data_IF_790372589585
#
_entry.id   IF_790372589585
#
_cell.length_a   1.000
_cell.length_b   1.000
_cell.length_c   1.000
_cell.angle_alpha   90.00
_cell.angle_beta   90.00
_cell.angle_gamma   90.00
#
_symmetry.space_group_name_H-M   'P 1'
#
loop_
_entity.id
_entity.type
_entity.pdbx_description
1 polymer ?
#
# COMPACT_ATOMS: atom_id res chain seq x y z
N UNK A 1 -26.66 9.47 3.53
CA UNK A 1 -25.45 9.70 3.39
C UNK A 1 -24.18 10.77 3.60
N UNK A 2 -23.78 11.01 5.09
CA UNK A 2 -22.88 12.30 5.48
C UNK A 2 -21.33 11.92 4.48
N UNK A 3 -20.85 12.92 3.87
CA UNK A 3 -19.73 12.43 3.34
C UNK A 3 -18.95 13.23 4.22
N UNK A 4 -17.85 12.79 4.47
CA UNK A 4 -16.40 13.16 5.48
C UNK A 4 -15.55 13.61 4.72
N UNK A 5 -15.46 15.72 5.32
CA UNK A 5 -14.41 16.19 4.23
C UNK A 5 -13.56 16.16 5.16
N UNK A 6 -12.36 16.94 4.63
CA UNK A 6 -10.57 17.12 5.29
C UNK A 6 -9.75 15.85 4.97
N UNK A 7 -10.41 14.99 4.23
CA UNK A 7 -9.50 14.05 4.45
C UNK A 7 -8.16 14.36 3.32
N UNK A 8 -6.69 13.98 4.12
CA UNK A 8 -5.71 14.61 3.16
C UNK A 8 -4.63 13.37 2.32
N UNK A 9 -5.82 12.00 1.92
CA UNK A 9 -4.82 10.97 1.55
C UNK A 9 -5.98 10.71 0.77
N UNK A 10 -5.90 9.82 -0.37
CA UNK A 10 -6.93 9.53 -1.25
C UNK A 10 -8.36 10.67 -1.44
N UNK A 11 -7.85 11.07 -1.56
CA UNK A 11 -9.17 12.74 -2.00
C UNK A 11 -9.72 12.28 -3.00
N UNK A 12 -9.71 11.56 -3.94
CA UNK A 12 -10.54 11.64 -4.91
C UNK A 12 -11.49 9.97 -4.71
N UNK A 13 -10.88 9.21 -3.31
CA UNK A 13 -12.00 8.31 -2.89
C UNK A 13 -13.16 8.82 -2.11
N UNK A 14 -14.00 9.13 -2.17
CA UNK A 14 -15.17 9.36 -1.28
C UNK A 14 -15.45 8.69 -0.26
N UNK A 15 -15.48 8.99 1.21
CA UNK A 15 -15.10 8.39 1.78
C UNK A 15 -16.95 9.18 2.45
N UNK A 16 -17.93 8.00 3.40
CA UNK A 16 -18.67 8.60 3.76
C UNK A 16 -19.68 7.51 5.16
N UNK A 17 -20.29 8.22 5.49
CA UNK A 17 -21.31 7.79 6.53
C UNK A 17 -22.84 6.94 6.37
N UNK A 18 -22.95 5.58 6.62
CA UNK A 18 -24.08 5.22 5.92
C UNK A 18 -24.90 5.02 7.62
N UNK A 19 -25.96 6.13 7.20
CA UNK A 19 -27.33 5.76 8.89
C UNK A 19 -28.34 4.99 8.48
N UNK A 20 -28.71 4.12 9.08
CA UNK A 20 -29.67 2.87 8.74
C UNK A 20 -30.37 2.98 10.15
N UNK A 21 -31.80 3.09 10.00
CA UNK A 21 -32.86 3.26 11.07
C UNK A 21 -33.94 2.50 10.38
N UNK A 22 -34.35 1.39 11.42
CA UNK A 22 -35.25 0.71 10.79
C UNK A 22 -35.30 0.67 9.33
N UNK A 23 -34.68 -0.01 8.06
CA UNK A 23 -34.84 -0.34 7.45
C UNK A 23 -35.14 -1.23 6.87
N UNK A 24 -36.03 -1.64 6.53
CA UNK A 24 -36.79 -2.99 6.04
C UNK A 24 -35.71 -3.62 5.13
N UNK A 25 -35.56 -4.88 5.06
CA UNK A 25 -34.69 -5.35 4.03
C UNK A 25 -35.53 -6.81 3.55
N UNK A 26 -35.94 -7.11 2.63
CA UNK A 26 -36.99 -8.28 2.01
C UNK A 26 -35.53 -9.36 2.36
N UNK A 27 -36.02 -11.01 2.02
CA UNK A 27 -35.06 -11.75 2.46
C UNK A 27 -34.54 -12.33 1.25
N UNK A 28 -35.11 -11.64 -0.09
CA UNK A 28 -34.83 -12.23 -1.61
C UNK A 28 -33.39 -10.97 -1.99
N UNK A 29 -32.83 -9.98 -1.11
CA UNK A 29 -31.77 -9.63 -0.93
C UNK A 29 -30.89 -9.74 0.13
N UNK A 30 -31.21 -10.80 1.00
CA UNK A 30 -30.15 -11.80 1.58
C UNK A 30 -28.98 -12.54 0.68
N UNK A 31 -27.91 -12.07 0.94
CA UNK A 31 -26.72 -12.98 -0.42
C UNK A 31 -26.91 -14.34 -0.19
N UNK A 32 -26.87 -14.91 -1.04
CA UNK A 32 -27.13 -16.23 -1.33
C UNK A 32 -25.43 -17.40 -0.65
N UNK A 33 -25.46 -18.18 -0.32
CA UNK A 33 -24.56 -18.81 0.29
C UNK A 33 -23.31 -17.95 0.94
N UNK A 34 -23.85 -17.07 1.60
CA UNK A 34 -22.74 -16.43 2.61
C UNK A 34 -23.31 -16.41 4.03
N UNK A 35 -23.01 -16.41 5.06
CA UNK A 35 -22.78 -16.16 6.52
C UNK A 35 -21.89 -15.55 7.17
N UNK A 36 -22.15 -14.35 8.09
CA UNK A 36 -21.01 -13.82 8.95
C UNK A 36 -20.25 -13.07 7.85
N UNK A 37 -18.91 -12.92 8.24
CA UNK A 37 -17.85 -12.14 7.83
C UNK A 37 -17.17 -13.43 6.51
N UNK A 38 -17.32 -14.32 6.19
CA UNK A 38 -16.56 -14.86 4.89
C UNK A 38 -17.18 -14.21 3.62
N UNK A 39 -18.13 -13.24 3.43
CA UNK A 39 -18.53 -12.46 2.16
C UNK A 39 -17.15 -11.64 2.40
N UNK A 40 -17.43 -10.54 3.40
CA UNK A 40 -16.53 -9.52 3.13
C UNK A 40 -15.12 -9.99 3.61
N UNK A 41 -14.51 -11.11 3.67
CA UNK A 41 -13.90 -11.29 4.24
C UNK A 41 -12.81 -12.14 2.77
N UNK A 42 -13.37 -12.69 1.80
CA UNK A 42 -13.48 -13.06 0.35
C UNK A 42 -13.06 -11.49 -0.35
N UNK A 43 -13.79 -11.05 -0.19
CA UNK A 43 -13.43 -9.79 -0.78
C UNK A 43 -12.33 -8.53 -0.58
N UNK A 44 -11.67 -8.74 0.42
CA UNK A 44 -10.67 -8.22 1.05
C UNK A 44 -9.53 -8.33 0.99
N UNK A 45 -9.78 -10.40 0.27
CA UNK A 45 -8.71 -10.70 0.29
C UNK A 45 -7.93 -10.85 -0.85
N UNK A 46 -9.07 -10.34 -1.92
CA UNK A 46 -8.93 -9.99 -3.34
C UNK A 46 -8.28 -8.70 -3.76
N UNK A 47 -8.97 -7.17 -2.67
CA UNK A 47 -8.43 -6.06 -2.65
C UNK A 47 -6.92 -6.23 -2.18
N UNK A 48 -6.48 -6.96 -1.58
CA UNK A 48 -5.02 -6.74 -0.52
C UNK A 48 -4.44 -7.02 -1.21
N UNK A 49 -4.73 -8.42 -2.24
CA UNK A 49 -4.05 -8.87 -3.13
C UNK A 49 -3.53 -7.63 -4.55
N UNK A 50 -4.48 -6.83 -4.71
CA UNK A 50 -4.66 -5.79 -6.00
C UNK A 50 -3.94 -4.46 -5.34
N UNK A 51 -3.67 -4.41 -4.29
CA UNK A 51 -3.33 -3.30 -3.12
C UNK A 51 -1.61 -3.86 -3.12
N UNK A 52 -1.36 -4.93 -2.98
CA UNK A 52 0.16 -5.33 -2.90
C UNK A 52 0.62 -5.23 -4.59
N UNK A 53 0.12 -5.16 -5.84
CA UNK A 53 0.45 -4.42 -7.09
C UNK A 53 0.28 -3.06 -7.09
N UNK A 54 -0.88 -2.89 -6.77
CA UNK A 54 -0.69 -1.23 -6.73
C UNK A 54 0.01 -0.08 -6.04
N UNK A 55 0.62 -0.55 -4.97
CA UNK A 55 1.58 0.25 -4.42
C UNK A 55 2.99 0.33 -5.00
N UNK A 56 3.15 -1.16 -5.66
CA UNK A 56 4.49 -0.95 -6.41
C UNK A 56 4.68 0.33 -7.39
N UNK A 57 3.96 0.60 -8.23
CA UNK A 57 3.46 1.62 -9.27
C UNK A 57 3.87 2.71 -8.56
N UNK A 58 3.13 3.11 -7.48
CA UNK A 58 3.45 4.23 -6.69
C UNK A 58 4.86 4.65 -6.37
N UNK A 59 5.53 3.24 -5.83
CA UNK A 59 6.61 3.23 -5.50
C UNK A 59 7.86 3.77 -6.94
N UNK A 60 7.22 2.70 -7.77
CA UNK A 60 8.34 2.63 -9.25
C UNK A 60 8.20 4.10 -9.50
N UNK A 61 6.69 5.04 -9.66
CA UNK A 61 7.13 6.49 -9.74
C UNK A 61 7.74 7.73 -8.98
N UNK A 62 7.64 6.94 -7.56
CA UNK A 62 8.43 7.88 -7.16
C UNK A 62 10.32 7.59 -7.11
N UNK A 63 10.53 6.23 -7.22
CA UNK A 63 11.50 6.01 -7.95
C UNK A 63 12.13 6.91 -8.81
N UNK A 64 11.65 6.73 -9.98
CA UNK A 64 11.44 7.42 -11.52
C UNK A 64 11.72 8.99 -11.21
N UNK A 65 10.94 9.67 -10.69
CA UNK A 65 10.90 11.04 -9.81
C UNK A 65 12.58 11.69 -9.77
N UNK A 66 12.77 10.57 -7.91
CA UNK A 66 13.86 10.75 -7.50
C UNK A 66 15.26 10.58 -8.08
N UNK A 67 15.26 9.83 -8.93
CA UNK A 67 15.99 9.25 -10.22
C UNK A 67 16.47 10.46 -10.91
N UNK A 68 14.97 11.40 -11.19
CA UNK A 68 15.54 11.70 -12.75
C UNK A 68 15.72 13.21 -12.27
N UNK A 69 15.16 13.75 -10.99
CA UNK A 69 15.35 15.23 -9.93
C UNK A 69 16.84 15.03 -9.75
N UNK A 70 17.48 14.06 -9.22
CA UNK A 70 18.64 14.04 -8.99
C UNK A 70 19.98 14.29 -9.87
N UNK A 71 19.95 13.56 -10.79
CA UNK A 71 20.72 13.47 -12.03
C UNK A 71 20.49 14.82 -12.76
N UNK A 72 19.09 15.57 -12.35
CA UNK A 72 19.12 17.24 -12.98
C UNK A 72 19.71 18.71 -12.12
N UNK A 73 19.13 17.86 -10.86
CA UNK A 73 19.68 19.18 -9.50
C UNK A 73 21.09 19.13 -9.58
N UNK A 74 21.48 20.25 -9.33
CA UNK A 74 23.05 20.57 -9.20
C UNK A 74 23.19 21.02 -7.38
N UNK A 75 24.45 20.63 -7.06
CA UNK A 75 24.88 21.06 -5.92
C UNK A 75 26.37 20.82 -5.95
N UNK A 76 27.00 22.05 -4.99
CA UNK A 76 28.40 21.60 -4.75
C UNK A 76 29.17 21.61 -6.45
N UNK A 77 28.50 22.24 -7.12
CA UNK A 77 28.75 21.80 -9.00
C UNK A 77 29.04 20.40 -9.44
N UNK A 78 28.41 19.81 -8.83
CA UNK A 78 27.99 18.26 -9.47
C UNK A 78 26.46 18.13 -9.45
N UNK A 79 25.67 16.78 -9.79
CA UNK A 79 24.58 16.19 -9.88
C UNK A 79 24.07 16.01 -8.45
N UNK A 80 23.24 15.88 -7.83
CA UNK A 80 22.81 15.57 -6.39
C UNK A 80 23.39 13.81 -6.36
N UNK A 81 22.76 13.33 -7.60
CA UNK A 81 23.25 11.51 -8.44
C UNK A 81 24.48 11.44 -8.09
N UNK A 82 25.35 12.47 -7.63
CA UNK A 82 27.05 11.96 -7.88
C UNK A 82 27.24 10.98 -6.47
N UNK A 83 26.35 11.84 -5.74
CA UNK A 83 26.73 11.24 -4.23
C UNK A 83 26.52 10.10 -3.93
N UNK A 84 27.23 9.29 -2.91
CA UNK A 84 27.04 8.05 -2.46
C UNK A 84 25.64 8.06 -1.72
N UNK A 85 25.50 8.46 -0.92
CA UNK A 85 23.53 8.48 -0.03
C UNK A 85 22.78 8.75 -0.83
N UNK A 86 22.56 9.42 -2.19
CA UNK A 86 21.66 9.30 -3.17
C UNK A 86 21.60 8.05 -4.19
N UNK A 87 23.29 7.51 -3.99
CA UNK A 87 22.88 6.26 -4.85
C UNK A 87 22.36 4.91 -4.12
N UNK A 88 22.86 5.27 -2.79
CA UNK A 88 22.15 4.24 -2.06
C UNK A 88 20.59 4.41 -1.95
N UNK A 89 20.20 5.45 -1.50
CA UNK A 89 18.54 5.11 -1.56
C UNK A 89 18.28 4.80 -2.72
N UNK A 90 18.61 5.29 -4.13
CA UNK A 90 17.98 4.68 -5.42
C UNK A 90 18.28 3.22 -5.58
N UNK A 91 19.34 2.72 -4.89
CA UNK A 91 19.79 1.17 -4.73
C UNK A 91 18.85 0.07 -3.90
N UNK A 92 18.55 0.47 -3.04
CA UNK A 92 17.55 0.49 -1.87
C UNK A 92 16.04 0.37 -2.46
N UNK A 93 15.91 1.14 -3.10
CA UNK A 93 14.34 2.07 -3.60
C UNK A 93 14.27 0.55 -4.96
N UNK A 94 15.40 0.71 -5.55
CA UNK A 94 14.66 -0.42 -6.56
C UNK A 94 15.25 -1.76 -6.26
N UNK A 95 15.49 -2.36 -5.43
CA UNK A 95 15.57 -3.13 -4.84
C UNK A 95 14.29 -3.94 -4.18
N UNK A 96 14.09 -2.97 -3.04
CA UNK A 96 12.47 -2.99 -2.74
C UNK A 96 11.29 -3.43 -3.72
N UNK A 97 11.31 -2.91 -4.36
CA UNK A 97 10.31 -2.42 -5.49
C UNK A 97 10.52 -4.36 -6.73
N UNK A 98 11.75 -4.42 -6.57
CA UNK A 98 11.97 -5.66 -7.56
C UNK A 98 11.43 -6.74 -6.81
N UNK A 99 11.59 -6.65 -5.40
CA UNK A 99 11.84 -7.88 -4.05
C UNK A 99 9.78 -7.87 -4.32
N UNK A 100 9.42 -6.69 -4.00
CA UNK A 100 7.63 -6.63 -3.84
C UNK A 100 7.15 -7.11 -5.15
N UNK A 101 7.28 -6.85 -6.46
CA UNK A 101 6.86 -7.33 -7.51
C UNK A 101 6.99 -8.43 -7.89
N UNK A 102 8.08 -9.70 -7.67
CA UNK A 102 8.61 -10.80 -7.53
C UNK A 102 7.41 -11.34 -6.61
N UNK A 103 7.38 -11.22 -5.25
CA UNK A 103 6.43 -11.60 -4.50
C UNK A 103 5.17 -11.34 -4.65
N UNK A 104 4.92 -10.80 -5.22
CA UNK A 104 3.38 -10.64 -5.58
C UNK A 104 2.87 -10.82 -6.84
N UNK A 105 3.79 -11.69 -7.61
CA UNK A 105 3.71 -12.42 -8.91
C UNK A 105 3.46 -13.75 -8.52
N UNK A 106 4.69 -14.28 -7.34
CA UNK A 106 4.43 -15.52 -6.62
C UNK A 106 3.48 -15.95 -6.35
N UNK A 107 2.84 -14.58 -5.35
CA UNK A 107 1.79 -15.24 -4.39
C UNK A 107 0.28 -15.30 -5.67
N UNK A 108 0.00 -14.42 -6.86
CA UNK A 108 -0.73 -14.52 -7.99
C UNK A 108 -0.71 -16.23 -8.49
N UNK A 109 0.59 -16.69 -8.74
CA UNK A 109 0.53 -17.66 -9.31
C UNK A 109 -0.16 -18.83 -8.65
N UNK A 110 0.35 -19.18 -7.23
CA UNK A 110 0.11 -19.59 -6.42
C UNK A 110 -1.74 -19.18 -5.86
N UNK A 111 -2.35 -18.27 -6.29
CA UNK A 111 -3.75 -18.33 -6.44
C UNK A 111 -4.48 -18.70 -7.46
N UNK A 112 -3.71 -18.75 -8.36
CA UNK A 112 -4.27 -19.22 -9.88
C UNK A 112 -4.05 -21.13 -9.92
N UNK A 113 -3.48 -21.12 -8.96
CA UNK A 113 -2.88 -23.02 -9.02
C UNK A 113 -4.15 -23.47 -7.84
N UNK A 114 -4.58 -22.57 -6.41
CA UNK A 114 -5.72 -23.35 -5.80
C UNK A 114 -4.64 -23.64 -4.44
N UNK A 115 -2.88 -23.06 -4.45
CA UNK A 115 -2.70 -23.72 -3.79
C UNK A 115 -2.16 -22.29 -2.75
N UNK A 116 -2.50 -21.46 -2.42
CA UNK A 116 -2.18 -20.47 -1.78
C UNK A 116 -3.01 -19.93 -0.06
N UNK A 117 -1.66 -19.98 0.19
CA UNK A 117 -2.25 -19.83 2.13
C UNK A 117 -2.53 -18.23 2.27
N UNK A 118 -3.49 -18.39 2.68
CA UNK A 118 -4.79 -16.92 3.18
C UNK A 118 -3.68 -16.09 3.71
N UNK A 119 -2.64 -16.70 4.56
CA UNK A 119 -1.45 -15.36 5.31
C UNK A 119 -0.35 -14.87 3.86
N UNK A 120 -0.83 -15.05 2.67
CA UNK A 120 0.77 -15.34 1.96
C UNK A 120 0.02 -14.09 1.40
N UNK A 121 -0.86 -13.41 1.80
CA UNK A 121 -2.13 -12.26 0.82
C UNK A 121 -1.62 -10.86 2.04
N UNK A 122 -1.37 -11.66 3.30
CA UNK A 122 -1.11 -10.85 4.64
C UNK A 122 0.20 -10.45 4.42
N UNK A 123 1.32 -11.11 3.93
CA UNK A 123 2.88 -11.19 3.68
C UNK A 123 3.03 -9.88 2.72
N UNK A 124 2.09 -10.25 1.61
CA UNK A 124 2.88 -9.34 0.76
C UNK A 124 2.12 -7.45 1.02
N UNK A 125 0.85 -7.96 0.92
CA UNK A 125 0.07 -6.70 1.69
C UNK A 125 1.09 -5.72 2.87
N UNK A 126 1.40 -6.23 3.72
CA UNK A 126 2.65 -5.71 4.92
C UNK A 126 3.50 -4.94 4.13
N UNK A 127 4.42 -6.08 3.71
CA UNK A 127 5.54 -5.76 2.84
C UNK A 127 5.15 -4.81 2.10
N UNK A 128 4.57 -4.71 0.64
CA UNK A 128 4.51 -3.93 -0.15
C UNK A 128 3.96 -2.44 0.25
N UNK A 129 3.30 -2.72 1.02
CA UNK A 129 2.75 -0.69 1.62
C UNK A 129 3.59 -0.80 2.26
N UNK A 130 4.01 -1.01 3.49
CA UNK A 130 5.43 -0.51 4.29
C UNK A 130 6.23 -0.02 3.42
N UNK A 131 6.85 -0.99 2.95
CA UNK A 131 7.81 -0.25 1.26
C UNK A 131 7.77 0.42 0.43
N UNK A 132 6.88 0.58 -0.01
CA UNK A 132 6.26 1.95 -0.85
C UNK A 132 6.47 2.90 -0.11
N UNK A 133 5.37 3.14 0.95
CA UNK A 133 5.63 4.51 1.72
C UNK A 133 6.74 4.81 2.08
N UNK A 134 7.99 3.70 2.42
CA UNK A 134 9.22 4.07 2.66
C UNK A 134 10.10 4.49 1.47
N UNK A 135 10.10 3.90 0.52
CA UNK A 135 10.29 4.72 -0.49
C UNK A 135 9.46 5.84 -0.93
N UNK A 136 8.14 6.26 -1.08
CA UNK A 136 7.97 7.88 -1.33
C UNK A 136 8.35 8.65 -0.47
N UNK A 137 8.68 8.12 1.28
CA UNK A 137 9.36 9.58 1.92
C UNK A 137 10.55 9.44 1.29
N UNK A 138 11.84 8.56 1.63
CA UNK A 138 12.89 8.81 0.56
C UNK A 138 12.81 9.62 -0.75
N UNK A 139 11.97 9.48 -1.67
CA UNK A 139 11.77 10.32 -2.75
C UNK A 139 11.36 11.47 -2.08
N UNK A 140 10.89 11.88 -1.54
CA UNK A 140 10.63 13.49 -0.59
C UNK A 140 11.58 13.52 -0.23
N UNK A 141 12.74 13.17 0.38
CA UNK A 141 13.27 13.16 0.89
C UNK A 141 14.50 14.16 -0.20
N UNK A 142 14.77 13.51 -1.30
CA UNK A 142 15.99 13.29 -1.86
C UNK A 142 15.10 14.43 -2.82
N UNK A 143 14.07 15.32 -2.83
CA UNK A 143 13.56 16.50 -3.74
C UNK A 143 13.93 17.55 -2.32
N UNK A 144 14.67 17.48 -1.43
CA UNK A 144 14.58 18.51 -0.39
C UNK A 144 13.13 19.38 -0.36
N UNK A 145 13.58 20.63 -0.21
CA UNK A 145 11.81 21.73 -0.35
C UNK A 145 11.28 21.59 -1.12
N UNK A 146 11.31 20.86 -2.87
CA UNK A 146 10.56 20.70 -3.70
C UNK A 146 10.04 19.24 -3.65
N UNK A 147 10.07 18.66 -2.91
CA UNK A 147 9.50 17.39 -2.36
C UNK A 147 8.25 17.49 -1.74
N UNK A 148 8.24 18.79 -0.92
CA UNK A 148 6.66 19.28 -0.52
C UNK A 148 6.18 19.56 -1.57
N UNK A 149 6.29 20.37 -2.68
CA UNK A 149 4.89 21.16 -3.62
C UNK A 149 4.30 20.22 -4.81
N UNK A 150 3.23 20.50 -5.12
CA UNK A 150 2.10 19.62 -5.72
C UNK A 150 3.02 18.72 -7.22
N UNK A 151 3.85 20.44 -7.29
CA UNK A 151 4.47 20.06 -8.51
C UNK A 151 5.22 18.70 -8.87
N UNK A 152 5.74 18.15 -7.81
CA UNK A 152 6.38 16.96 -8.02
C UNK A 152 5.86 15.69 -7.67
N UNK A 153 4.78 15.68 -7.49
CA UNK A 153 3.80 14.91 -7.27
C UNK A 153 4.10 13.56 -6.45
N UNK A 154 5.43 13.31 -5.56
CA UNK A 154 6.04 12.71 -4.33
C UNK A 154 5.23 12.58 -3.21
N UNK A 155 4.82 14.00 -3.21
CA UNK A 155 4.31 14.29 -1.72
C UNK A 155 2.46 13.72 -1.63
N UNK A 156 2.06 14.13 -2.66
CA UNK A 156 0.54 13.13 -2.89
C UNK A 156 0.86 11.56 -3.20
N UNK A 157 1.58 10.40 -3.31
CA UNK A 157 2.18 9.73 -3.18
C UNK A 157 2.22 9.09 -1.60
N UNK A 158 3.36 9.85 -0.98
CA UNK A 158 3.41 10.05 0.32
C UNK A 158 1.58 9.78 1.15
N UNK A 159 1.17 10.93 1.23
CA UNK A 159 -0.13 11.02 1.59
C UNK A 159 -0.85 9.94 1.91
N UNK A 160 -1.12 9.81 -0.10
CA UNK A 160 -2.05 8.14 -0.24
C UNK A 160 -1.58 6.85 0.29
N UNK A 161 -0.04 6.39 0.30
CA UNK A 161 0.26 5.24 0.69
C UNK A 161 0.65 5.36 2.34
N UNK A 162 0.24 6.35 2.97
CA UNK A 162 -0.07 6.66 4.19
C UNK A 162 -1.32 5.77 4.72
N UNK A 163 -2.23 6.02 3.80
CA UNK A 163 -3.96 5.86 3.95
C UNK A 163 -3.76 4.19 3.63
N UNK A 164 -3.14 3.77 2.44
CA UNK A 164 -2.84 2.27 2.02
C UNK A 164 -2.29 1.38 3.04
N UNK A 165 -1.25 1.96 3.89
CA UNK A 165 -1.09 1.14 4.80
C UNK A 165 -1.42 1.20 6.27
N UNK A 166 -2.58 1.41 6.27
CA UNK A 166 -3.54 1.91 7.63
C UNK A 166 -4.59 0.94 6.80
N UNK A 167 -5.95 0.94 6.40
CA UNK A 167 -6.81 0.48 5.64
C UNK A 167 -6.88 -0.88 5.34
N UNK A 168 -7.61 -1.59 5.16
CA UNK A 168 -7.92 -2.92 4.73
C UNK A 168 -6.69 -4.13 6.02
N UNK A 169 -6.74 -3.44 6.83
CA UNK A 169 -5.85 -4.30 7.88
C UNK A 169 -4.89 -3.55 7.87
N UNK A 170 -4.53 -2.92 9.23
CA UNK A 170 -3.07 -2.04 9.32
C UNK A 170 -1.95 -2.82 9.09
N UNK A 171 -0.56 -2.30 9.01
CA UNK A 171 0.32 -3.30 8.93
C UNK A 171 0.88 -4.27 9.99
N UNK A 172 0.45 -3.59 11.72
CA UNK A 172 0.63 -4.60 12.65
C UNK A 172 -0.54 -5.43 12.67
N UNK A 173 -1.75 -5.38 12.20
CA UNK A 173 -2.94 -5.96 11.86
C UNK A 173 -2.18 -7.68 11.10
N UNK A 174 -1.45 -7.32 10.21
CA UNK A 174 -1.18 -8.32 9.20
C UNK A 174 -0.03 -8.89 9.50
N UNK A 175 1.10 -8.26 10.64
CA UNK A 175 2.13 -8.73 11.30
C UNK A 175 1.13 -9.82 12.90
N UNK A 176 0.07 -9.63 13.04
CA UNK A 176 -0.51 -10.46 13.96
C UNK A 176 -1.01 -11.76 13.31
N UNK A 177 -1.68 -11.82 12.00
CA UNK A 177 -2.09 -12.31 11.37
C UNK A 177 -0.66 -13.38 10.99
N UNK A 178 0.53 -13.29 10.60
CA UNK A 178 1.08 -13.49 10.42
C UNK A 178 1.73 -14.37 11.47
N UNK A 179 2.24 -13.67 12.83
CA UNK A 179 2.61 -14.47 14.01
C UNK A 179 1.80 -15.54 14.31
N UNK A 180 0.54 -15.43 14.05
CA UNK A 180 -0.85 -16.68 14.10
C UNK A 180 -0.31 -17.70 13.29
N UNK A 181 0.01 -17.44 12.38
CA UNK A 181 0.50 -18.52 11.09
C UNK A 181 1.38 -19.17 11.78
N UNK A 182 1.95 -19.13 11.86
CA UNK A 182 4.08 -19.22 12.24
C UNK A 182 4.16 -20.14 13.83
N UNK A 183 3.03 -19.52 14.82
CA UNK A 183 3.33 -19.99 16.39
C UNK A 183 1.69 -20.86 16.63
N UNK A 184 0.69 -20.67 16.20
CA UNK A 184 -0.57 -21.19 16.04
C UNK A 184 -1.62 -20.32 17.24
N UNK A 185 -0.59 -19.34 17.86
CA UNK A 185 -0.96 -18.52 19.01
C UNK A 185 -1.52 -17.47 18.41
N UNK A 186 -2.68 -17.25 18.98
CA UNK A 186 -3.88 -15.91 18.65
C UNK A 186 -3.45 -14.99 19.54
N UNK A 187 -2.91 -13.78 18.66
CA UNK A 187 -2.62 -12.47 19.49
C UNK A 187 -3.78 -11.51 19.68
N UNK A 188 -4.78 -11.60 19.06
CA UNK A 188 -6.14 -10.81 19.22
C UNK A 188 -7.02 -12.22 20.50
N UNK A 189 -7.25 -10.65 21.50
CA UNK A 189 -8.43 -11.01 22.40
C UNK A 189 -9.80 -10.85 21.86
#
# INVERSE_FOLDING_TARGET
MVIIKGKLSLRASITGEIVMDNVFVPDENLMPNITGLKGPFGCLNRARYGLAWGVMGAAEDCWHRARQYTLDRKQFGKPLAATQLIQKKLADMQTEITLGLGAALQVGRLFDQGNLAPEAISLIKRNNCGKALEIARLSRDMHGGNGIHAEYQVMRHLMNLETVNTYEGTHDVHALILGRAQTGIQAFF
#
